data_IF_851498089397
#
_entry.id   IF_851498089397
#
_cell.length_a   1.000
_cell.length_b   1.000
_cell.length_c   1.000
_cell.angle_alpha   90.00
_cell.angle_beta   90.00
_cell.angle_gamma   90.00
#
_symmetry.space_group_name_H-M   'P 1'
#
loop_
_entity.id
_entity.type
_entity.pdbx_description
1 polymer ?
#
# COMPACT_ATOMS: atom_id res chain seq x y z
N UNK A 1 36.87 16.68 -5.42
CA UNK A 1 36.58 16.73 -6.65
C UNK A 1 37.56 15.17 -7.04
N UNK A 2 36.19 14.36 -6.96
CA UNK A 2 36.52 12.89 -6.93
C UNK A 2 34.95 11.81 -6.83
N UNK A 3 34.03 11.87 -7.60
CA UNK A 3 32.55 11.26 -7.61
C UNK A 3 32.85 10.06 -6.74
N UNK A 4 31.94 9.92 -5.75
CA UNK A 4 31.51 8.60 -4.82
C UNK A 4 30.09 7.97 -5.70
N UNK A 5 30.50 7.51 -6.83
CA UNK A 5 29.13 6.65 -8.00
C UNK A 5 28.88 5.75 -6.64
N UNK A 6 27.90 5.38 -6.27
CA UNK A 6 27.12 4.12 -5.71
C UNK A 6 27.40 3.11 -6.95
N UNK A 7 27.54 1.40 -6.84
CA UNK A 7 28.02 0.98 -8.23
C UNK A 7 26.80 0.23 -8.32
N UNK A 8 26.00 0.55 -9.26
CA UNK A 8 25.09 -0.25 -10.04
C UNK A 8 25.99 -1.09 -10.92
N UNK A 9 26.10 -2.51 -10.82
CA UNK A 9 26.63 -3.34 -11.22
C UNK A 9 26.51 -2.86 -12.75
N UNK A 10 28.69 -2.92 -13.35
CA UNK A 10 28.69 -2.90 -14.31
C UNK A 10 28.25 -3.88 -15.27
N UNK A 11 27.05 -3.29 -16.62
CA UNK A 11 26.33 -4.02 -17.44
C UNK A 11 27.57 -4.83 -18.51
N UNK A 12 28.17 -5.36 -18.40
CA UNK A 12 28.91 -6.21 -20.11
C UNK A 12 27.93 -5.40 -21.54
N UNK A 13 28.87 -4.70 -22.18
CA UNK A 13 27.72 -3.78 -23.47
C UNK A 13 27.92 -5.05 -24.27
N UNK A 14 28.52 -6.08 -24.32
CA UNK A 14 28.43 -7.19 -25.39
C UNK A 14 27.57 -8.10 -24.76
N UNK A 15 27.64 -8.45 -23.91
CA UNK A 15 26.46 -9.63 -23.82
C UNK A 15 25.29 -8.92 -22.78
N UNK A 16 25.16 -7.90 -22.61
CA UNK A 16 24.07 -6.99 -21.67
C UNK A 16 23.83 -7.66 -20.47
N UNK A 17 24.81 -8.16 -19.85
CA UNK A 17 24.31 -9.08 -18.47
C UNK A 17 25.50 -8.76 -17.46
N UNK A 18 24.75 -7.86 -15.91
CA UNK A 18 26.02 -7.84 -15.43
C UNK A 18 27.31 -8.23 -15.19
N UNK A 19 28.01 -8.40 -14.91
CA UNK A 19 29.36 -8.42 -14.58
C UNK A 19 29.69 -9.26 -13.25
N UNK A 20 28.87 -10.20 -13.08
CA UNK A 20 28.67 -11.13 -11.55
C UNK A 20 30.47 -12.04 -11.35
N UNK A 21 30.97 -11.94 -10.32
CA UNK A 21 32.47 -12.19 -10.42
C UNK A 21 32.42 -12.76 -8.62
N UNK A 22 31.35 -13.07 -7.85
CA UNK A 22 31.39 -13.54 -6.70
C UNK A 22 29.72 -14.01 -6.22
N UNK A 23 29.55 -15.30 -5.51
CA UNK A 23 28.27 -15.62 -5.16
C UNK A 23 27.06 -14.44 -4.21
N UNK A 24 28.42 -13.73 -3.43
CA UNK A 24 27.82 -12.37 -2.64
C UNK A 24 27.22 -11.23 -3.68
N UNK A 25 27.35 -10.97 -4.99
CA UNK A 25 27.54 -9.96 -5.87
C UNK A 25 26.23 -10.58 -6.46
N UNK A 26 26.07 -11.80 -6.86
CA UNK A 26 24.76 -12.09 -7.18
C UNK A 26 23.64 -12.05 -6.03
N UNK A 27 23.69 -13.02 -4.78
CA UNK A 27 22.78 -12.36 -3.55
C UNK A 27 22.37 -11.50 -3.44
N UNK A 28 23.34 -9.96 -3.63
CA UNK A 28 23.21 -8.66 -3.72
C UNK A 28 21.92 -8.57 -5.03
N UNK A 29 22.51 -8.71 -5.77
CA UNK A 29 21.69 -8.42 -6.92
C UNK A 29 20.43 -9.27 -7.15
N UNK A 30 20.11 -10.66 -7.01
CA UNK A 30 18.88 -10.95 -7.01
C UNK A 30 18.10 -10.31 -6.17
N UNK A 31 18.32 -10.04 -4.76
CA UNK A 31 17.69 -9.11 -3.73
C UNK A 31 17.45 -7.86 -4.03
N UNK A 32 18.04 -7.39 -4.97
CA UNK A 32 17.66 -5.33 -5.23
C UNK A 32 16.72 -5.76 -6.30
N UNK A 33 16.60 -6.82 -7.32
CA UNK A 33 16.07 -6.97 -8.30
C UNK A 33 14.72 -7.35 -8.22
N UNK A 34 14.69 -8.26 -6.92
CA UNK A 34 13.29 -8.96 -6.03
C UNK A 34 12.75 -7.73 -5.19
N UNK A 35 13.55 -6.91 -4.89
CA UNK A 35 13.07 -5.50 -4.01
C UNK A 35 12.06 -4.48 -4.48
N UNK A 36 12.81 -4.79 -6.28
CA UNK A 36 12.47 -3.60 -7.29
C UNK A 36 10.95 -4.27 -7.46
N UNK A 37 11.09 -5.26 -7.82
CA UNK A 37 9.34 -6.14 -8.11
C UNK A 37 8.59 -6.10 -7.06
N UNK A 38 8.88 -6.17 -5.97
CA UNK A 38 8.01 -6.34 -4.72
C UNK A 38 7.45 -5.28 -4.64
N UNK A 39 8.51 -4.00 -4.86
CA UNK A 39 8.10 -2.07 -4.74
C UNK A 39 6.70 -2.27 -5.53
N UNK A 40 7.12 -2.30 -6.72
CA UNK A 40 6.22 -2.52 -7.55
C UNK A 40 4.76 -3.19 -7.57
N UNK A 41 4.63 -4.70 -7.51
CA UNK A 41 3.55 -5.16 -6.74
C UNK A 41 2.50 -4.76 -5.77
N UNK A 42 3.70 -4.24 -5.04
CA UNK A 42 2.75 -3.67 -3.70
C UNK A 42 2.44 -2.15 -3.66
N UNK A 43 3.01 -1.53 -4.97
CA UNK A 43 2.51 -0.01 -5.50
C UNK A 43 0.92 -0.33 -6.44
N UNK A 44 1.52 -1.25 -7.47
CA UNK A 44 0.20 -1.77 -7.80
C UNK A 44 -1.22 -2.68 -7.34
N UNK A 45 -0.86 -3.21 -6.38
CA UNK A 45 -1.90 -3.81 -5.63
C UNK A 45 -2.34 -2.48 -4.67
N UNK A 46 -1.88 -1.36 -4.14
CA UNK A 46 -2.09 -0.30 -3.35
C UNK A 46 -3.24 0.88 -4.21
N UNK A 47 -2.77 0.71 -5.31
CA UNK A 47 -3.68 1.54 -6.81
C UNK A 47 -5.00 0.61 -6.83
N UNK A 48 -4.88 -0.79 -7.03
CA UNK A 48 -6.04 -1.34 -7.02
C UNK A 48 -6.65 -1.24 -5.71
N UNK A 49 -6.40 -0.95 -4.40
CA UNK A 49 -7.18 -1.01 -3.59
C UNK A 49 -7.92 0.52 -3.54
N UNK A 50 -7.17 1.56 -3.82
CA UNK A 50 -7.23 3.15 -3.98
C UNK A 50 -8.86 2.85 -4.66
N UNK A 51 -8.58 2.64 -5.95
CA UNK A 51 -9.75 2.57 -6.97
C UNK A 51 -10.87 1.79 -6.07
N UNK A 52 -10.93 0.55 -5.97
CA UNK A 52 -12.10 -0.21 -5.43
C UNK A 52 -12.29 0.57 -3.92
N UNK A 53 -11.88 1.58 -2.93
CA UNK A 53 -12.50 2.68 -2.14
C UNK A 53 -12.65 3.55 -2.95
N UNK A 54 -12.84 4.24 -4.03
CA UNK A 54 -13.50 5.11 -4.49
C UNK A 54 -14.33 4.76 -5.37
N UNK A 55 -14.61 3.56 -5.41
CA UNK A 55 -15.72 3.13 -6.31
C UNK A 55 -17.05 3.22 -4.66
N UNK A 56 -16.51 2.44 -3.95
CA UNK A 56 -17.49 2.68 -2.80
C UNK A 56 -18.49 3.92 -2.66
N UNK A 57 -16.99 4.87 -2.56
CA UNK A 57 -17.05 6.56 -1.77
C UNK A 57 -18.31 6.76 -2.65
N UNK A 58 -18.29 6.76 -4.03
CA UNK A 58 -18.88 6.90 -5.44
C UNK A 58 -20.17 6.56 -5.01
N UNK A 59 -20.37 5.02 -4.52
CA UNK A 59 -22.26 4.43 -4.30
C UNK A 59 -22.44 5.44 -3.63
N UNK A 60 -21.85 5.59 -2.29
CA UNK A 60 -22.31 5.98 -1.13
C UNK A 60 -22.91 7.86 -1.16
N UNK A 61 -21.92 8.25 -2.23
CA UNK A 61 -22.70 9.94 -2.80
C UNK A 61 -23.95 9.92 -3.16
N UNK A 62 -24.31 8.47 -4.21
CA UNK A 62 -25.22 8.56 -5.18
C UNK A 62 -26.05 7.79 -4.61
N UNK A 63 -26.02 6.93 -3.85
CA UNK A 63 -27.32 6.03 -3.29
C UNK A 63 -28.02 6.05 -1.80
N UNK A 64 -29.03 6.29 -1.16
CA UNK A 64 -29.64 6.84 0.29
C UNK A 64 -29.50 4.76 0.55
N UNK A 65 -29.84 4.16 -0.49
CA UNK A 65 -29.77 2.58 0.48
C UNK A 65 -28.43 1.95 0.83
N UNK A 66 -28.10 1.49 1.89
CA UNK A 66 -27.30 0.78 2.62
C UNK A 66 -26.88 -0.99 1.78
N UNK A 67 -28.31 -1.28 1.06
CA UNK A 67 -28.35 -2.30 1.07
C UNK A 67 -27.94 -2.64 -0.24
N UNK A 68 -27.90 -1.49 -1.23
CA UNK A 68 -27.33 -1.27 -2.21
C UNK A 68 -25.53 -1.62 -2.30
N UNK A 69 -25.37 -0.96 -1.55
CA UNK A 69 -23.78 -1.10 -1.52
C UNK A 69 -23.45 -2.45 -0.70
N UNK A 70 -24.05 -3.45 -0.77
CA UNK A 70 -23.44 -4.49 -0.27
C UNK A 70 -22.29 -5.13 -0.83
N UNK A 71 -22.69 -5.32 -2.71
CA UNK A 71 -21.99 -5.96 -3.54
C UNK A 71 -20.66 -5.41 -3.47
N UNK A 72 -20.55 -3.85 -3.53
CA UNK A 72 -19.56 -3.14 -3.72
C UNK A 72 -18.51 -3.20 -2.75
N UNK A 73 -19.01 -3.30 -1.34
CA UNK A 73 -17.88 -3.97 -0.13
C UNK A 73 -17.40 -5.26 -0.06
N UNK A 74 -18.52 -6.65 -0.70
CA UNK A 74 -17.67 -7.46 -0.64
C UNK A 74 -17.27 -7.70 -1.88
N UNK A 75 -16.75 -6.93 -2.78
CA UNK A 75 -16.06 -7.08 -3.83
C UNK A 75 -14.41 -6.45 -3.02
N UNK A 76 -14.79 -5.42 -2.50
CA UNK A 76 -13.73 -4.80 -1.52
C UNK A 76 -12.89 -5.49 -0.82
N UNK A 77 -14.05 -6.50 0.40
CA UNK A 77 -13.37 -7.38 0.82
C UNK A 77 -12.26 -8.08 0.85
N UNK A 78 -12.74 -8.87 -1.13
CA UNK A 78 -11.98 -9.95 -2.05
C UNK A 78 -10.40 -9.01 -2.30
N UNK A 79 -10.35 -7.74 -2.54
CA UNK A 79 -9.53 -7.08 -2.86
C UNK A 79 -8.42 -6.81 -1.93
N UNK A 80 -9.66 -6.22 -0.72
CA UNK A 80 -8.54 -6.06 0.57
C UNK A 80 -7.70 -7.87 0.59
N UNK A 81 -8.41 -8.75 0.88
CA UNK A 81 -8.02 -9.90 1.38
C UNK A 81 -7.05 -10.41 0.30
N UNK A 82 -6.97 -9.91 -0.94
CA UNK A 82 -5.56 -10.83 -2.18
C UNK A 82 -4.59 -9.49 -1.91
N UNK A 83 -4.53 -8.08 -1.61
CA UNK A 83 -3.46 -7.31 -1.59
C UNK A 83 -3.26 -7.87 0.46
N UNK A 84 -3.78 -8.31 1.51
CA UNK A 84 -3.56 -8.29 2.66
C UNK A 84 -2.48 -9.52 2.13
N UNK A 85 -2.67 -10.68 1.14
CA UNK A 85 -1.99 -11.96 1.20
C UNK A 85 -0.53 -11.44 0.37
N UNK A 86 -0.55 -10.85 -0.41
CA UNK A 86 0.15 -10.23 -1.56
C UNK A 86 1.09 -9.33 -0.10
N UNK A 87 1.07 -8.13 0.66
CA UNK A 87 1.63 -8.02 1.85
C UNK A 87 2.26 -8.79 3.06
N UNK A 88 1.99 -10.02 3.04
CA UNK A 88 2.03 -11.14 3.82
C UNK A 88 3.22 -11.95 3.06
N UNK A 89 3.19 -11.76 1.83
CA UNK A 89 3.79 -12.62 0.97
C UNK A 89 5.59 -11.97 1.00
N UNK A 90 5.67 -10.24 1.16
CA UNK A 90 6.99 -9.36 0.94
C UNK A 90 7.91 -9.73 1.76
N UNK A 91 9.13 -9.87 1.05
CA UNK A 91 10.45 -10.68 1.80
C UNK A 91 10.49 -10.16 3.05
N UNK A 92 11.63 -10.63 4.22
CA UNK A 92 12.40 -10.07 5.32
C UNK A 92 12.40 -8.53 5.05
N UNK A 93 12.78 -7.93 4.22
CA UNK A 93 13.24 -7.06 4.06
C UNK A 93 12.16 -5.73 3.90
N UNK A 94 11.24 -5.97 4.02
CA UNK A 94 9.70 -5.25 4.12
C UNK A 94 9.62 -5.64 5.76
N UNK A 95 9.22 -6.78 5.64
CA UNK A 95 8.93 -7.19 7.09
C UNK A 95 9.57 -6.90 8.40
N UNK A 96 11.13 -6.06 8.62
CA UNK A 96 11.67 -5.89 9.48
C UNK A 96 11.50 -4.38 9.39
N UNK A 97 10.32 -3.91 8.96
CA UNK A 97 10.20 -2.32 8.84
C UNK A 97 9.09 -2.25 9.78
N UNK A 98 9.15 -1.16 10.91
CA UNK A 98 8.01 -0.56 11.64
C UNK A 98 6.63 -0.55 10.93
N UNK A 99 6.70 -0.25 10.03
CA UNK A 99 5.53 0.12 9.08
C UNK A 99 5.00 -0.58 8.80
N UNK A 100 5.59 -1.98 8.64
CA UNK A 100 5.02 -3.00 7.98
C UNK A 100 4.05 -3.92 8.73
N UNK A 101 4.13 -3.61 10.26
CA UNK A 101 3.43 -3.91 11.37
C UNK A 101 1.83 -2.98 11.48
N UNK A 102 2.51 -1.98 11.05
CA UNK A 102 1.57 -1.08 11.27
C UNK A 102 0.31 -1.02 10.48
N UNK A 103 0.86 -1.30 8.84
CA UNK A 103 0.21 -1.28 7.44
C UNK A 103 -0.72 -2.47 7.79
N UNK A 104 -0.25 -3.89 7.87
CA UNK A 104 -1.14 -4.98 8.14
C UNK A 104 -2.08 -4.79 9.34
N UNK A 105 -2.00 -3.92 10.05
CA UNK A 105 -3.02 -3.50 11.53
C UNK A 105 -3.76 -2.84 10.46
N UNK A 106 -3.37 -1.74 10.28
CA UNK A 106 -4.82 -1.32 9.20
C UNK A 106 -5.47 -1.84 8.55
N UNK A 107 -4.98 -2.84 7.17
CA UNK A 107 -5.68 -3.49 6.56
C UNK A 107 -6.46 -4.59 7.13
N UNK A 108 -6.15 -4.78 8.71
CA UNK A 108 -7.18 -6.08 9.60
C UNK A 108 -8.31 -4.60 9.89
N UNK A 109 -8.00 -3.61 9.83
CA UNK A 109 -9.01 -3.15 11.11
C UNK A 109 -9.73 -2.77 10.15
N UNK A 110 -9.61 -2.54 8.68
CA UNK A 110 -10.15 -1.87 7.61
C UNK A 110 -11.17 -2.92 7.38
N UNK A 111 -10.77 -4.21 7.22
CA UNK A 111 -11.46 -5.52 7.03
C UNK A 111 -12.73 -5.70 8.14
N UNK A 112 -12.65 -5.27 9.04
CA UNK A 112 -13.28 -5.46 10.39
C UNK A 112 -14.57 -4.45 10.12
N UNK A 113 -14.30 -3.14 10.06
CA UNK A 113 -15.07 -2.47 9.87
C UNK A 113 -16.20 -2.83 8.53
N UNK A 114 -15.97 -3.14 7.58
CA UNK A 114 -16.14 -3.44 6.33
C UNK A 114 -17.22 -4.76 6.61
N UNK A 115 -16.84 -5.46 7.62
CA UNK A 115 -17.93 -6.43 7.79
C UNK A 115 -18.83 -5.96 8.90
N UNK A 116 -18.46 -4.93 9.74
CA UNK A 116 -19.73 -4.72 10.42
C UNK A 116 -20.88 -3.63 9.85
N UNK A 117 -19.89 -2.96 8.46
CA UNK A 117 -21.38 -2.44 7.48
C UNK A 117 -21.76 -3.52 7.02
N UNK A 118 -21.48 -4.58 6.56
CA UNK A 118 -22.47 -5.11 5.72
C UNK A 118 -23.10 -6.17 6.57
N UNK A 119 -22.67 -6.38 8.06
CA UNK A 119 -23.93 -6.63 8.68
C UNK A 119 -24.82 -5.63 9.20
N UNK A 120 -24.39 -4.51 9.10
CA UNK A 120 -25.49 -3.34 9.17
C UNK A 120 -26.58 -3.11 8.17
N UNK A 121 -26.28 -3.44 7.05
CA UNK A 121 -26.85 -3.71 5.84
C UNK A 121 -27.57 -4.60 5.42
N UNK A 122 -27.16 -5.67 6.64
CA UNK A 122 -28.22 -7.31 6.28
C UNK A 122 -30.18 -6.56 6.81
N UNK A 123 -30.85 -7.16 5.91
CA UNK A 123 -32.20 -6.96 6.44
C UNK A 123 -32.57 -7.22 7.67
N UNK A 124 -33.01 -6.82 9.06
CA UNK A 124 -33.02 -7.09 10.26
C UNK A 124 -34.38 -7.41 10.24
N UNK A 125 -34.79 -8.56 11.39
CA UNK A 125 -36.17 -8.77 11.60
C UNK A 125 -36.10 -7.46 12.51
N UNK A 126 -37.80 -7.42 12.74
CA UNK A 126 -38.01 -6.13 13.59
C UNK A 126 -37.45 -5.68 15.00
N UNK A 127 -36.56 -6.34 15.31
CA UNK A 127 -36.51 -6.56 16.88
C UNK A 127 -34.99 -6.22 17.44
N UNK A 128 -34.11 -5.60 16.50
CA UNK A 128 -32.77 -5.64 16.98
C UNK A 128 -32.23 -4.03 17.14
N UNK A 129 -31.33 -3.80 17.75
CA UNK A 129 -31.06 -2.19 17.48
C UNK A 129 -29.95 -2.02 16.03
N UNK A 130 -31.15 -1.14 15.41
CA UNK A 130 -30.41 -0.86 14.22
C UNK A 130 -28.78 -0.34 13.88
N UNK A 131 -28.06 -1.31 13.59
CA UNK A 131 -26.59 -1.14 13.32
C UNK A 131 -26.34 0.24 12.76
N UNK A 132 -25.72 1.21 12.54
CA UNK A 132 -25.25 2.42 12.77
C UNK A 132 -25.22 2.07 11.13
N UNK A 133 -25.67 2.73 9.76
CA UNK A 133 -25.21 2.88 8.79
C UNK A 133 -23.99 3.51 8.61
N UNK A 134 -23.64 2.75 7.45
CA UNK A 134 -22.24 3.31 6.47
C UNK A 134 -22.29 5.11 6.73
N UNK A 135 -21.19 5.59 7.37
CA UNK A 135 -21.32 6.95 7.05
C UNK A 135 -19.94 7.37 6.12
N UNK A 136 -20.58 8.33 5.06
CA UNK A 136 -19.52 8.18 4.31
C UNK A 136 -18.17 8.71 4.48
N UNK A 137 -18.36 9.69 5.60
CA UNK A 137 -16.81 10.35 6.28
C UNK A 137 -16.20 9.32 7.23
N UNK A 138 -17.30 8.23 7.70
CA UNK A 138 -16.19 7.58 8.53
C UNK A 138 -15.21 6.13 7.38
N UNK A 139 -16.07 6.02 6.28
CA UNK A 139 -15.77 5.28 5.04
C UNK A 139 -14.57 5.66 4.67
N UNK A 140 -14.35 6.91 4.18
CA UNK A 140 -13.61 8.10 3.68
C UNK A 140 -12.21 7.90 4.24
N UNK A 141 -12.53 8.29 5.90
CA UNK A 141 -11.02 8.43 6.83
C UNK A 141 -10.41 7.29 7.16
N UNK A 142 -10.96 6.15 7.16
CA UNK A 142 -11.07 4.75 7.38
C UNK A 142 -9.89 4.31 5.60
N UNK A 143 -10.24 5.09 5.00
CA UNK A 143 -9.65 4.51 3.42
C UNK A 143 -8.54 5.28 3.23
N UNK A 144 -8.52 6.67 3.72
CA UNK A 144 -7.78 7.23 3.46
C UNK A 144 -6.28 7.22 4.75
N UNK A 145 -6.45 6.52 5.43
CA UNK A 145 -5.57 6.05 6.56
C UNK A 145 -4.96 4.89 6.44
N UNK A 146 -5.92 4.18 5.74
CA UNK A 146 -5.43 2.73 4.83
C UNK A 146 -4.31 2.72 4.35
N UNK A 147 -4.59 3.32 3.17
CA UNK A 147 -3.73 4.02 2.18
C UNK A 147 -2.22 4.63 2.62
N UNK A 148 -2.66 5.69 3.69
CA UNK A 148 -1.66 6.54 3.89
C UNK A 148 -0.35 5.24 4.62
N UNK A 149 -0.89 4.48 5.86
CA UNK A 149 0.18 3.26 6.22
C UNK A 149 0.95 2.75 5.11
N UNK A 150 -0.12 2.16 3.82
CA UNK A 150 0.50 1.22 2.95
C UNK A 150 1.57 2.63 2.23
N UNK A 151 1.31 3.27 1.81
CA UNK A 151 2.13 4.37 1.13
C UNK A 151 3.58 4.42 2.19
N UNK A 152 3.70 5.14 3.85
CA UNK A 152 4.12 5.20 4.62
C UNK A 152 5.45 3.60 4.37
N UNK A 153 4.77 2.32 4.73
CA UNK A 153 5.66 1.13 4.27
C UNK A 153 6.59 1.49 2.93
N UNK A 154 5.95 1.96 1.85
CA UNK A 154 6.66 2.33 0.24
C UNK A 154 8.16 2.80 0.70
N UNK A 155 7.49 4.35 1.37
CA UNK A 155 8.45 5.21 1.62
C UNK A 155 9.97 5.44 2.34
N UNK A 156 9.26 4.14 3.32
CA UNK A 156 10.06 3.59 4.35
C UNK A 156 11.57 2.70 3.65
N UNK A 157 10.78 1.44 2.72
CA UNK A 157 11.69 0.87 1.98
C UNK A 157 12.53 1.34 1.42
N UNK A 158 11.77 2.48 0.17
CA UNK A 158 12.82 2.86 -0.44
C UNK A 158 13.78 3.95 -0.03
N UNK A 159 13.81 4.32 1.44
CA UNK A 159 14.33 5.16 2.17
C UNK A 159 15.51 4.32 2.35
N UNK A 160 15.35 3.24 2.90
CA UNK A 160 16.20 1.98 3.71
C UNK A 160 17.03 1.63 1.99
N UNK A 161 16.41 1.19 1.17
CA UNK A 161 17.02 1.02 -0.31
C UNK A 161 18.17 2.16 -1.04
N UNK A 162 17.75 3.00 -0.60
CA UNK A 162 17.94 3.98 -1.15
C UNK A 162 19.52 4.59 0.15
N UNK A 163 19.29 4.54 0.95
CA UNK A 163 20.41 4.81 1.81
C UNK A 163 21.26 4.33 2.51
N UNK A 164 22.45 4.95 1.91
CA UNK A 164 23.95 5.05 2.90
C UNK A 164 23.95 6.09 3.98
N UNK A 165 24.17 5.66 5.03
CA UNK A 165 23.94 6.28 6.15
C UNK A 165 24.25 8.13 6.29
N UNK A 166 22.98 8.96 6.04
CA UNK A 166 23.26 10.59 6.35
C UNK A 166 21.79 10.68 7.10
N UNK A 167 21.56 10.79 8.82
CA UNK A 167 21.47 11.72 9.44
C UNK A 167 20.24 12.53 9.49
N UNK A 168 19.29 12.18 10.52
CA UNK A 168 18.51 12.84 11.24
C UNK A 168 17.52 13.91 10.36
N UNK A 169 16.30 13.52 9.95
CA UNK A 169 15.41 14.34 8.92
C UNK A 169 13.88 13.88 9.78
N UNK A 170 14.15 13.78 10.82
CA UNK A 170 12.34 13.81 11.09
C UNK A 170 11.41 14.87 10.63
N UNK A 171 11.55 16.06 10.52
CA UNK A 171 10.86 16.98 10.19
C UNK A 171 11.15 17.70 8.57
N UNK A 172 11.96 17.07 7.99
CA UNK A 172 11.94 17.23 6.50
C UNK A 172 11.39 15.45 5.66
N UNK A 173 10.78 15.10 6.17
CA UNK A 173 10.17 13.72 5.98
C UNK A 173 8.74 13.70 5.88
N UNK A 174 8.42 15.07 6.95
CA UNK A 174 6.62 15.18 6.40
C UNK A 174 6.28 16.04 5.21
N UNK A 175 7.47 16.90 5.05
CA UNK A 175 7.51 17.76 3.75
C UNK A 175 7.48 16.88 2.25
N UNK A 176 8.54 15.85 2.49
CA UNK A 176 9.07 15.15 1.56
C UNK A 176 7.57 14.28 1.12
N UNK A 177 7.19 13.97 2.03
CA UNK A 177 6.25 12.79 2.23
C UNK A 177 4.67 13.03 1.68
N UNK A 178 4.53 14.72 1.76
CA UNK A 178 3.38 14.57 1.51
C UNK A 178 3.31 15.35 -0.06
N UNK A 179 4.75 15.99 -0.41
CA UNK A 179 5.14 16.85 -2.21
C UNK A 179 4.90 14.91 -2.96
N UNK A 180 5.69 13.72 -2.20
CA UNK A 180 5.93 12.74 -3.22
C UNK A 180 4.42 12.02 -3.23
N UNK A 181 3.50 12.05 -2.27
CA UNK A 181 1.96 11.18 -2.59
C UNK A 181 1.38 11.94 -3.40
N UNK A 182 1.35 13.56 -3.66
CA UNK A 182 0.55 14.54 -4.63
C UNK A 182 1.06 14.41 -6.30
N UNK A 183 2.90 13.95 -5.92
CA UNK A 183 2.99 13.93 -7.57
C UNK A 183 3.11 12.02 -8.07
N UNK A 184 2.56 11.29 -6.99
CA UNK A 184 1.91 9.77 -7.54
C UNK A 184 0.61 10.16 -7.57
N UNK A 185 0.04 10.50 -6.72
CA UNK A 185 -1.35 10.65 -7.25
C UNK A 185 -1.80 11.33 -8.28
N UNK A 186 -0.88 12.44 -9.12
CA UNK A 186 -1.07 12.52 -10.18
C UNK A 186 -0.44 11.10 -11.35
N UNK A 187 0.44 10.57 -10.85
CA UNK A 187 0.44 9.76 -12.17
C UNK A 187 -0.73 8.80 -12.07
N UNK A 188 -1.19 7.95 -11.00
CA UNK A 188 -2.38 7.58 -11.01
C UNK A 188 -3.70 8.47 -12.11
N UNK A 189 -3.62 9.26 -12.09
CA UNK A 189 -5.39 9.95 -12.42
C UNK A 189 -4.86 10.30 -14.14
N UNK A 190 -3.37 9.94 -14.99
CA UNK A 190 -2.97 9.80 -16.19
C UNK A 190 -3.31 8.21 -17.16
#
# INVERSE_FOLDING_TARGET
>A
MGEATGPRLAIDPTTQLPSIHSFGELSHFLRSAMADEELLQLADGLGGLAARIEAVLNGLKSEADPAAQAPALMDLMTILREHRALVIALSPAWRGLYEYASYLAALNNFRVLIGQWLLAAAPQGRSSPTPQAISFEDFELVGWRTLGEGMLLIDMYEQLAGGDASDSTAGVLEDARVRRAKSWWERLRG
#
